data_IF_473618535148
#
_entry.id   IF_473618535148
#
_cell.length_a   1.000
_cell.length_b   1.000
_cell.length_c   1.000
_cell.angle_alpha   90.00
_cell.angle_beta   90.00
_cell.angle_gamma   90.00
#
_symmetry.space_group_name_H-M   'P 1'
#
loop_
_entity.id
_entity.type
_entity.pdbx_description
1 polymer ?
#
# COMPACT_ATOMS: atom_id res chain seq x y z
N UNK A 1 8.27 9.41 -19.08
CA UNK A 1 7.07 8.82 -18.97
C UNK A 1 6.04 9.26 -17.79
N UNK A 2 5.32 9.66 -18.27
CA UNK A 2 3.81 10.48 -17.09
C UNK A 2 3.27 8.72 -16.39
N UNK A 3 2.49 9.31 -15.95
CA UNK A 3 1.26 8.08 -15.04
C UNK A 3 0.73 8.68 -14.24
N UNK A 4 -0.50 8.49 -13.65
CA UNK A 4 -1.29 8.63 -13.03
C UNK A 4 -2.35 7.52 -12.55
N UNK A 5 -2.70 8.07 -11.44
CA UNK A 5 -3.77 6.83 -10.34
C UNK A 5 -5.39 7.28 -10.55
N UNK A 6 -5.74 6.26 -11.13
CA UNK A 6 -7.03 6.40 -11.41
C UNK A 6 -7.86 6.09 -9.84
N UNK A 7 -8.98 6.43 -8.99
CA UNK A 7 -9.66 5.90 -7.89
C UNK A 7 -11.04 4.94 -8.44
N UNK A 8 -10.83 3.98 -7.46
CA UNK A 8 -12.45 3.00 -7.76
C UNK A 8 -13.52 4.06 -7.88
N UNK A 9 -14.55 4.14 -8.39
CA UNK A 9 -15.77 4.97 -7.74
C UNK A 9 -16.66 4.81 -6.54
N UNK A 10 -16.24 4.09 -5.30
CA UNK A 10 -16.64 3.66 -4.48
C UNK A 10 -16.42 4.80 -3.33
N UNK A 11 -17.44 5.28 -2.55
CA UNK A 11 -16.71 6.59 -1.54
C UNK A 11 -16.16 5.85 -0.31
N UNK A 12 -14.73 6.39 -0.13
CA UNK A 12 -13.94 5.66 0.91
C UNK A 12 -14.73 5.78 2.39
N UNK A 13 -15.54 6.43 2.88
CA UNK A 13 -15.94 6.57 4.10
C UNK A 13 -17.70 5.83 4.40
N UNK A 14 -17.97 5.10 3.41
CA UNK A 14 -19.01 4.40 3.39
C UNK A 14 -18.01 2.52 3.24
N UNK A 15 -17.75 2.87 2.21
CA UNK A 15 -17.19 1.01 1.98
C UNK A 15 -15.78 0.97 2.91
N UNK A 16 -14.77 1.94 3.35
CA UNK A 16 -13.58 1.61 4.31
C UNK A 16 -12.66 0.94 3.31
N UNK A 17 -12.85 1.06 2.17
CA UNK A 17 -11.51 0.94 1.12
C UNK A 17 -11.50 1.58 0.17
N UNK A 18 -10.56 2.26 -0.70
CA UNK A 18 -10.37 2.19 -2.08
C UNK A 18 -9.32 1.82 -3.15
N UNK A 19 -9.63 1.63 -3.87
CA UNK A 19 -8.91 1.08 -4.72
C UNK A 19 -7.96 2.27 -6.07
N UNK A 20 -7.06 2.13 -6.10
CA UNK A 20 -6.31 2.87 -7.35
C UNK A 20 -5.57 1.99 -8.40
N UNK A 21 -5.61 2.67 -9.59
CA UNK A 21 -5.16 1.66 -10.56
C UNK A 21 -4.20 2.39 -11.03
N UNK A 22 -3.08 2.13 -11.14
CA UNK A 22 -1.54 2.61 -11.42
C UNK A 22 -1.66 1.97 -12.90
N UNK A 23 -1.50 3.10 -13.68
CA UNK A 23 -1.25 3.55 -14.99
C UNK A 23 -0.45 4.10 -15.82
N UNK A 24 -0.22 3.79 -16.72
CA UNK A 24 0.88 4.51 -17.67
C UNK A 24 0.24 5.40 -18.37
N UNK A 25 1.14 6.30 -19.30
CA UNK A 25 0.17 7.68 -20.19
C UNK A 25 -0.33 6.98 -21.63
N UNK A 26 -0.33 5.63 -22.36
CA UNK A 26 -0.80 4.72 -22.69
C UNK A 26 -2.61 4.17 -22.50
N UNK A 27 -2.61 4.13 -20.62
CA UNK A 27 -3.70 4.07 -19.89
C UNK A 27 -3.64 2.12 -19.68
N UNK A 28 -2.34 1.96 -20.20
CA UNK A 28 -2.21 0.47 -19.41
C UNK A 28 -2.22 0.53 -17.56
N UNK A 29 -2.88 -0.55 -17.62
CA UNK A 29 -2.78 -1.10 -16.19
C UNK A 29 -1.33 -1.35 -15.64
N UNK A 30 -0.49 -1.00 -14.92
CA UNK A 30 0.67 -1.55 -14.26
C UNK A 30 0.44 -1.95 -12.60
N UNK A 31 0.03 -1.75 -12.15
CA UNK A 31 -0.66 -2.52 -11.19
C UNK A 31 -1.55 -1.08 -9.92
N UNK A 32 -1.64 -2.01 -8.95
CA UNK A 32 -3.10 -1.10 -8.30
C UNK A 32 -2.34 -1.03 -6.55
N UNK A 33 -2.23 0.18 -5.97
CA UNK A 33 -2.78 0.49 -4.74
C UNK A 33 -4.38 0.28 -4.09
N UNK A 34 -3.72 -0.42 -3.29
CA UNK A 34 -5.83 -0.76 -2.11
C UNK A 34 -5.01 0.59 -1.26
N UNK A 35 -6.29 0.96 -0.16
CA UNK A 35 -6.36 1.66 1.16
C UNK A 35 -7.86 0.85 1.45
N UNK A 36 -7.09 0.16 2.79
CA UNK A 36 -8.22 -1.08 3.22
C UNK A 36 -8.71 -0.51 4.96
N UNK A 37 -9.65 -1.12 5.11
CA UNK A 37 -9.95 -0.82 6.62
C UNK A 37 -9.78 0.62 7.18
N UNK A 38 -10.27 1.74 6.37
CA UNK A 38 -10.32 3.20 6.64
C UNK A 38 -11.20 3.24 7.70
N UNK A 39 -10.44 3.93 9.08
CA UNK A 39 -10.91 4.55 10.31
C UNK A 39 -10.79 5.89 10.32
N UNK A 40 -12.17 6.43 10.13
CA UNK A 40 -12.12 7.84 10.42
C UNK A 40 -12.28 8.61 11.53
N UNK A 41 -12.63 8.05 12.34
CA UNK A 41 -12.02 7.58 13.86
C UNK A 41 -10.71 8.13 14.43
N UNK A 42 -9.96 6.94 14.34
CA UNK A 42 -8.59 7.05 14.49
C UNK A 42 -7.49 7.47 13.22
N UNK A 43 -8.22 7.78 12.33
CA UNK A 43 -7.73 8.14 11.38
C UNK A 43 -6.40 7.65 10.93
N UNK A 44 -6.50 6.15 10.73
CA UNK A 44 -5.59 5.36 9.83
C UNK A 44 -6.41 3.98 8.71
N UNK A 45 -5.55 3.69 7.99
CA UNK A 45 -5.93 2.75 6.90
C UNK A 45 -4.33 1.67 6.89
N UNK A 46 -5.26 0.58 6.16
CA UNK A 46 -4.52 -0.36 5.81
C UNK A 46 -3.86 0.34 4.18
N UNK A 47 -2.42 -0.21 3.62
CA UNK A 47 -1.95 -0.17 2.69
C UNK A 47 -1.40 -1.49 1.86
N UNK A 48 -1.88 -1.87 0.39
CA UNK A 48 -1.62 -2.64 -0.07
C UNK A 48 -1.10 -2.47 -1.24
N UNK A 49 -0.09 -2.84 -1.76
CA UNK A 49 0.57 -2.57 -3.35
C UNK A 49 0.34 -3.84 -4.32
N UNK A 50 0.26 -3.92 -5.56
CA UNK A 50 0.14 -5.61 -6.23
C UNK A 50 1.21 -4.65 -7.83
N UNK A 51 1.97 -4.82 -8.36
CA UNK A 51 2.48 -4.28 -9.53
C UNK A 51 2.79 -5.28 -10.30
N UNK A 52 2.40 -5.58 -11.47
CA UNK A 52 2.83 -6.53 -12.73
C UNK A 52 4.10 -6.51 -12.65
N UNK A 53 3.79 -8.20 -12.93
CA UNK A 53 5.54 -8.59 -12.75
C UNK A 53 6.49 -7.58 -14.30
N UNK A 54 5.43 -7.44 -15.37
CA UNK A 54 6.28 -6.81 -16.21
C UNK A 54 6.85 -5.67 -16.11
N UNK A 55 6.25 -5.23 -14.91
CA UNK A 55 6.68 -3.77 -14.54
C UNK A 55 7.45 -3.57 -13.65
N UNK A 56 7.69 -4.43 -12.98
CA UNK A 56 8.49 -4.59 -11.59
C UNK A 56 9.94 -3.72 -11.93
N UNK A 57 10.58 -3.44 -10.81
CA UNK A 57 11.55 -2.95 -10.85
C UNK A 57 12.02 -1.65 -11.85
N UNK A 58 10.91 -0.59 -11.55
CA UNK A 58 10.74 0.21 -12.72
C UNK A 58 10.77 1.27 -12.16
N UNK A 59 10.52 1.03 -10.59
CA UNK A 59 10.28 2.12 -9.74
C UNK A 59 8.79 2.36 -9.60
N UNK A 60 7.67 1.47 -10.59
CA UNK A 60 6.57 2.41 -10.38
C UNK A 60 6.11 2.06 -9.30
N UNK A 61 6.34 1.32 -8.59
CA UNK A 61 5.36 1.16 -7.08
C UNK A 61 5.83 2.32 -6.18
N UNK A 62 7.13 2.53 -6.05
CA UNK A 62 7.41 3.84 -5.25
C UNK A 62 6.79 5.03 -5.48
N UNK A 63 6.45 5.13 -6.91
CA UNK A 63 5.88 6.39 -7.08
C UNK A 63 4.08 6.56 -6.25
N UNK A 64 4.01 5.27 -6.99
CA UNK A 64 2.08 4.75 -6.75
C UNK A 64 2.33 5.11 -5.09
N UNK A 65 2.94 4.71 -4.39
CA UNK A 65 2.76 4.60 -2.97
C UNK A 65 3.28 6.41 -2.79
N UNK A 66 4.07 7.10 -3.30
CA UNK A 66 4.16 7.99 -2.99
C UNK A 66 3.00 8.85 -2.85
N UNK A 67 1.88 8.89 -4.26
CA UNK A 67 0.93 9.36 -4.80
C UNK A 67 0.08 8.87 -3.75
N UNK A 68 -0.64 7.61 -3.28
CA UNK A 68 -1.17 7.14 -2.42
C UNK A 68 -0.87 8.08 -0.96
N UNK A 69 0.23 7.87 -0.63
CA UNK A 69 0.28 8.37 0.73
C UNK A 69 -0.08 9.88 0.56
N UNK A 70 0.34 10.71 -0.11
CA UNK A 70 -0.25 12.36 -0.18
C UNK A 70 -1.77 12.18 -0.47
N UNK A 71 -2.45 11.33 -0.97
CA UNK A 71 -3.91 11.23 -0.71
C UNK A 71 -4.57 11.33 1.03
N UNK A 72 -3.80 10.34 1.10
CA UNK A 72 -4.03 9.82 2.48
C UNK A 72 -3.61 10.85 3.78
N UNK A 73 -2.85 11.59 3.96
CA UNK A 73 -2.13 11.92 4.53
C UNK A 73 -2.80 13.69 4.32
N UNK A 74 -2.51 14.04 3.28
CA UNK A 74 -2.96 15.46 2.83
C UNK A 74 -4.44 15.89 2.88
N UNK A 75 -5.35 14.82 1.71
CA UNK A 75 -6.69 14.71 1.17
C UNK A 75 -7.71 14.44 2.42
N UNK A 76 -7.35 13.35 2.82
CA UNK A 76 -8.01 12.61 3.74
C UNK A 76 -7.49 12.87 5.48
N UNK A 77 -6.51 13.28 5.39
CA UNK A 77 -6.23 13.85 7.02
C UNK A 77 -5.71 12.43 8.08
N UNK A 78 -5.46 11.19 7.17
CA UNK A 78 -4.96 10.19 8.28
C UNK A 78 -3.77 10.67 8.80
N UNK A 79 -3.97 10.15 9.95
CA UNK A 79 -2.39 10.41 10.91
C UNK A 79 -1.24 9.22 10.80
N UNK A 80 -2.11 7.80 10.13
CA UNK A 80 -0.85 7.13 9.96
C UNK A 80 -1.33 6.17 8.46
N UNK A 81 -0.47 5.11 8.44
CA UNK A 81 -0.94 3.93 7.29
C UNK A 81 -0.12 3.23 7.83
N UNK A 82 -0.94 2.03 7.88
CA UNK A 82 -0.08 0.61 7.95
C UNK A 82 0.25 -0.65 7.11
N UNK A 83 1.19 -1.34 7.09
CA UNK A 83 1.01 -2.15 5.88
C UNK A 83 1.62 -3.70 6.56
N UNK A 84 1.03 -4.87 6.02
CA UNK A 84 1.16 -6.30 6.29
C UNK A 84 2.16 -6.91 5.77
N UNK A 85 3.42 -7.19 5.20
CA UNK A 85 4.03 -8.16 4.45
C UNK A 85 4.26 -8.72 4.52
N UNK A 86 4.19 -10.10 3.80
CA UNK A 86 5.06 -11.85 3.72
C UNK A 86 6.53 -11.97 4.07
N UNK A 87 6.80 -12.27 5.01
CA UNK A 87 8.56 -12.34 5.45
C UNK A 87 8.99 -12.70 4.48
N UNK A 88 8.64 -13.50 3.53
CA UNK A 88 9.56 -13.48 1.96
C UNK A 88 9.78 -13.04 0.92
N UNK A 89 8.24 -11.99 1.13
CA UNK A 89 8.58 -11.19 -0.21
C UNK A 89 9.36 -9.74 -0.01
N UNK A 90 10.81 -10.19 -0.11
CA UNK A 90 11.54 -9.10 -0.06
C UNK A 90 11.44 -7.90 -0.85
N UNK A 91 11.00 -8.03 -2.20
CA UNK A 91 10.73 -6.87 -2.25
C UNK A 91 9.91 -5.80 -2.04
N UNK A 92 8.65 -6.25 -1.18
CA UNK A 92 7.59 -5.49 -0.75
C UNK A 92 8.30 -4.83 0.75
N UNK A 93 9.07 -5.93 1.52
CA UNK A 93 9.96 -5.18 2.58
C UNK A 93 10.69 -4.22 2.32
N UNK A 94 11.37 -4.18 1.11
CA UNK A 94 12.69 -3.17 1.24
C UNK A 94 11.54 -1.68 0.36
N UNK A 95 10.83 -2.02 -0.40
CA UNK A 95 10.13 -0.81 -0.52
C UNK A 95 9.43 -0.60 0.20
N UNK A 96 8.71 -0.85 1.38
CA UNK A 96 8.38 -0.27 2.71
C UNK A 96 8.94 0.31 3.41
N UNK A 97 10.40 -0.33 3.53
CA UNK A 97 11.18 0.50 4.46
C UNK A 97 12.19 1.83 3.95
N UNK A 98 12.24 1.78 2.25
CA UNK A 98 12.52 2.65 1.63
C UNK A 98 11.85 3.77 1.57
N UNK A 99 10.80 3.85 2.07
CA UNK A 99 9.66 4.59 1.56
C UNK A 99 9.12 5.04 3.22
N UNK A 100 10.41 5.08 4.27
CA UNK A 100 10.24 5.42 5.62
C UNK A 100 9.37 4.23 6.48
N UNK A 101 8.62 3.59 5.98
CA UNK A 101 7.84 2.63 6.94
C UNK A 101 9.01 2.04 8.31
N UNK A 102 8.02 1.80 9.44
CA UNK A 102 9.39 0.97 10.10
C UNK A 102 8.75 0.02 10.84
N UNK A 103 9.09 -1.07 10.98
CA UNK A 103 8.65 -2.32 11.50
C UNK A 103 8.20 -2.37 12.68
N UNK A 104 7.36 -2.46 12.91
CA UNK A 104 6.94 -2.34 14.68
C UNK A 104 6.38 -3.69 14.88
N UNK A 105 5.84 -4.61 14.34
CA UNK A 105 5.21 -5.94 14.79
C UNK A 105 5.99 -7.01 13.91
N UNK A 106 5.69 -8.30 14.28
CA UNK A 106 5.69 -9.42 13.52
C UNK A 106 4.65 -10.14 13.96
N UNK A 107 3.62 -10.58 13.24
CA UNK A 107 2.17 -11.64 13.51
C UNK A 107 3.16 -13.17 12.96
N UNK A 108 2.96 -13.96 13.74
CA UNK A 108 3.77 -15.70 13.84
C UNK A 108 2.48 -15.91 13.11
N UNK A 109 3.48 -16.99 12.69
CA UNK A 109 2.33 -17.72 11.62
C UNK A 109 1.40 -17.21 11.39
N UNK A 110 1.04 -16.01 10.25
CA UNK A 110 -0.23 -15.80 10.27
C UNK A 110 -1.08 -16.30 9.34
N UNK A 111 0.07 -16.26 7.80
CA UNK A 111 -0.46 -16.52 6.46
C UNK A 111 -0.17 -18.46 6.30
N UNK A 112 -0.83 -19.06 5.87
CA UNK A 112 -0.57 -20.75 5.43
C UNK A 112 -0.22 -20.59 3.54
N UNK A 113 0.62 -21.02 3.44
CA UNK A 113 0.72 -21.07 1.94
C UNK A 113 2.42 -21.95 1.58
N UNK A 114 2.10 -22.41 0.47
CA UNK A 114 3.29 -23.70 0.75
C UNK A 114 3.33 -24.73 1.18
N UNK A 115 2.02 -25.38 1.77
CA UNK A 115 1.85 -26.25 2.76
C UNK A 115 3.05 -25.82 4.09
N UNK A 116 3.25 -24.47 4.18
CA UNK A 116 3.63 -23.96 5.64
C UNK A 116 2.74 -22.68 5.98
N UNK A 117 3.20 -22.28 7.48
CA UNK A 117 2.39 -21.17 7.87
C UNK A 117 4.34 -20.24 7.62
N UNK A 118 3.67 -19.21 7.53
CA UNK A 118 4.64 -17.49 7.19
C UNK A 118 4.03 -16.69 8.07
N UNK A 119 5.13 -15.96 9.02
CA UNK A 119 4.98 -14.46 9.66
C UNK A 119 4.92 -13.75 8.77
N UNK A 120 4.03 -12.53 8.87
CA UNK A 120 3.64 -11.18 8.46
C UNK A 120 4.53 -10.44 9.14
N UNK A 121 4.97 -9.42 8.55
CA UNK A 121 5.95 -8.27 9.36
C UNK A 121 4.89 -7.13 8.78
N UNK A 122 4.73 -6.29 10.43
CA UNK A 122 4.04 -5.14 10.13
C UNK A 122 4.83 -3.93 10.46
N UNK A 123 4.31 -2.99 9.21
CA UNK A 123 5.04 -1.97 8.87
C UNK A 123 4.01 -0.90 9.78
N UNK A 124 4.37 0.64 9.77
CA UNK A 124 3.98 1.76 10.27
C UNK A 124 4.25 2.89 9.54
N UNK A 125 3.51 3.91 8.95
CA UNK A 125 4.17 5.26 8.60
C UNK A 125 3.16 6.57 9.41
N UNK A 126 3.89 7.10 10.05
CA UNK A 126 3.13 7.80 11.09
C UNK A 126 3.20 9.22 10.02
N UNK A 127 2.45 10.04 9.93
CA UNK A 127 2.34 11.48 10.05
C UNK A 127 3.17 12.19 11.02
N UNK A 128 4.75 12.83 10.61
CA UNK A 128 5.01 13.97 11.34
C UNK A 128 4.70 14.90 11.01
N UNK A 129 4.31 16.09 11.74
CA UNK A 129 3.93 17.33 11.42
C UNK A 129 5.17 18.57 11.12
#
# INVERSE_FOLDING_TARGET
LEKYIANAHQDIFSVKQQRFVLTNTAQTPLGLVDLYDFDAIHKRAGVGIVVQAKSRGKGWAKKALNLVEEIAFNQLKLHQLYAGVGEDNVASLALFEALGYERTAVKKEWNFYHNRYHDEVVFQKIKHV
#
